data_IF_618372139671
#
_entry.id   IF_618372139671
#
_cell.length_a   1.000
_cell.length_b   1.000
_cell.length_c   1.000
_cell.angle_alpha   90.00
_cell.angle_beta   90.00
_cell.angle_gamma   90.00
#
_symmetry.space_group_name_H-M   'P 1'
#
loop_
_entity.id
_entity.type
_entity.pdbx_description
1 polymer ?
#
# COMPACT_ATOMS: atom_id res chain seq x y z
N UNK A 1 14.76 10.35 -24.22
CA UNK A 1 13.65 11.46 -22.93
C UNK A 1 13.29 10.16 -22.20
N UNK A 2 13.55 9.87 -20.90
CA UNK A 2 12.83 9.25 -20.27
C UNK A 2 11.79 9.76 -19.48
N UNK A 3 10.35 10.05 -19.69
CA UNK A 3 9.47 10.75 -19.19
C UNK A 3 9.79 9.71 -17.81
N UNK A 4 10.05 10.76 -16.53
CA UNK A 4 10.18 10.35 -15.50
C UNK A 4 8.78 9.58 -15.00
N UNK A 5 9.02 8.38 -14.24
CA UNK A 5 7.66 7.50 -14.28
C UNK A 5 6.75 8.07 -12.89
N UNK A 6 7.63 9.30 -11.94
CA UNK A 6 7.19 10.22 -11.43
C UNK A 6 5.76 10.85 -11.33
N UNK A 7 6.02 12.15 -13.07
CA UNK A 7 5.24 12.70 -13.07
C UNK A 7 3.69 12.41 -13.84
N UNK A 8 3.85 10.88 -14.39
CA UNK A 8 2.72 10.86 -15.23
C UNK A 8 1.71 10.00 -14.00
N UNK A 9 2.58 9.42 -12.64
CA UNK A 9 2.00 8.95 -11.48
C UNK A 9 0.75 10.02 -10.75
N UNK A 10 1.73 11.43 -10.93
CA UNK A 10 1.08 12.41 -10.25
C UNK A 10 0.34 12.84 -10.74
N UNK A 11 -0.22 12.97 -12.03
CA UNK A 11 -0.95 13.19 -12.43
C UNK A 11 -2.26 12.21 -12.10
N UNK A 12 -2.45 11.08 -12.50
CA UNK A 12 -3.33 10.06 -11.72
C UNK A 12 -3.75 10.42 -10.58
N UNK A 13 -2.64 10.33 -9.84
CA UNK A 13 -2.90 10.72 -8.47
C UNK A 13 -3.90 11.48 -8.05
N UNK A 14 -3.52 12.82 -8.59
CA UNK A 14 -4.34 14.20 -8.35
C UNK A 14 -5.65 13.86 -9.29
N UNK A 15 -5.91 13.52 -10.15
CA UNK A 15 -7.20 12.66 -10.94
C UNK A 15 -7.93 12.55 -10.13
N UNK A 16 -7.87 10.73 -9.24
CA UNK A 16 -7.91 10.42 -7.89
C UNK A 16 -8.13 11.43 -6.91
N UNK A 17 -7.85 12.68 -6.66
CA UNK A 17 -8.01 12.86 -5.17
C UNK A 17 -8.93 13.93 -6.21
N UNK A 18 -9.02 14.93 -7.04
CA UNK A 18 -10.02 15.76 -7.38
C UNK A 18 -11.43 14.85 -7.49
N UNK A 19 -11.78 13.42 -8.10
CA UNK A 19 -12.76 12.48 -8.08
C UNK A 19 -13.59 12.10 -7.09
N UNK A 20 -12.32 11.51 -6.14
CA UNK A 20 -12.76 11.05 -4.81
C UNK A 20 -12.81 12.08 -3.45
N UNK A 21 -11.88 13.04 -3.64
CA UNK A 21 -11.97 14.07 -2.51
C UNK A 21 -12.43 15.54 -2.86
N UNK A 22 -13.02 15.64 -3.52
CA UNK A 22 -13.72 16.93 -3.85
C UNK A 22 -12.33 18.08 -3.87
N UNK A 23 -11.31 17.56 -4.57
CA UNK A 23 -10.04 18.37 -4.13
C UNK A 23 -9.64 19.02 -2.68
N UNK A 24 -9.74 18.15 -1.95
CA UNK A 24 -9.26 18.50 -0.15
C UNK A 24 -7.73 18.18 -0.17
N UNK A 25 -7.67 17.23 -1.18
CA UNK A 25 -5.75 16.97 -0.71
C UNK A 25 -5.34 17.21 -2.62
N UNK A 26 -4.50 17.05 -2.75
CA UNK A 26 -3.04 16.49 -3.99
C UNK A 26 -1.91 16.39 -3.66
N UNK A 27 -1.72 15.47 -4.87
CA UNK A 27 -0.03 15.12 -4.54
C UNK A 27 1.31 15.94 -5.31
N UNK A 28 1.95 16.10 -4.75
CA UNK A 28 3.07 16.80 -5.50
C UNK A 28 4.83 16.08 -5.23
N UNK A 29 5.24 16.69 -5.43
CA UNK A 29 6.73 15.92 -5.59
C UNK A 29 7.81 16.73 -4.77
N UNK A 30 8.13 16.34 -3.71
CA UNK A 30 9.07 17.18 -2.91
C UNK A 30 10.68 15.91 -3.15
N UNK A 31 11.53 17.25 -3.07
CA UNK A 31 13.30 16.60 -3.39
C UNK A 31 13.42 15.65 -2.86
N UNK A 32 13.28 15.40 -1.52
CA UNK A 32 13.76 14.57 -0.22
C UNK A 32 12.98 13.33 -0.44
N UNK A 33 11.68 14.01 -0.16
CA UNK A 33 10.59 12.44 0.18
C UNK A 33 10.18 12.12 -1.00
N UNK A 34 10.07 12.36 -2.24
CA UNK A 34 9.44 11.60 -3.21
C UNK A 34 8.37 12.52 -3.32
N UNK A 35 6.84 11.61 -4.09
CA UNK A 35 5.42 12.18 -3.86
C UNK A 35 5.09 12.32 -2.31
N UNK A 36 4.31 13.42 -2.21
CA UNK A 36 3.91 13.61 -0.91
C UNK A 36 2.21 14.25 -0.85
N UNK A 37 1.46 14.01 0.08
CA UNK A 37 0.19 14.87 0.02
C UNK A 37 0.02 15.70 0.23
N UNK A 38 -0.62 16.61 -0.26
CA UNK A 38 -0.12 18.74 0.16
C UNK A 38 -1.96 18.82 0.36
N UNK A 39 -2.26 19.48 1.68
CA UNK A 39 -3.37 19.91 1.84
C UNK A 39 -4.18 21.06 1.01
N UNK A 40 -5.05 21.26 0.16
CA UNK A 40 -5.51 22.23 -0.97
C UNK A 40 -6.40 23.38 0.37
N UNK A 41 -6.96 22.78 1.46
CA UNK A 41 -7.99 23.56 1.79
C UNK A 41 -7.37 23.10 3.73
N UNK A 42 -7.88 24.29 4.14
CA UNK A 42 -7.32 24.49 5.96
C UNK A 42 -8.07 23.41 6.74
N UNK A 43 -7.83 22.68 7.50
CA UNK A 43 -8.45 21.26 7.94
C UNK A 43 -8.07 21.76 9.66
N UNK A 44 -9.31 21.64 10.70
CA UNK A 44 -8.89 21.90 11.93
C UNK A 44 -8.27 20.79 12.39
N UNK A 45 -8.01 20.68 13.45
CA UNK A 45 -7.59 19.33 14.20
C UNK A 45 -8.57 18.76 14.79
N UNK A 46 -8.82 17.38 14.42
CA UNK A 46 -10.13 16.47 14.70
C UNK A 46 -10.77 16.52 13.42
N UNK A 47 -10.81 17.39 12.30
CA UNK A 47 -10.92 17.19 10.75
C UNK A 47 -10.75 15.71 10.52
N UNK A 48 -11.84 15.19 9.73
CA UNK A 48 -11.31 13.96 9.06
C UNK A 48 -11.19 14.57 7.42
N UNK A 49 -9.73 14.09 7.04
CA UNK A 49 -9.29 14.48 5.89
C UNK A 49 -9.64 13.60 4.37
N UNK A 50 -10.10 12.02 4.60
CA UNK A 50 -10.50 11.01 4.01
C UNK A 50 -10.80 10.01 5.03
N UNK A 51 -11.75 9.61 3.83
CA UNK A 51 -11.94 7.78 4.42
C UNK A 51 -11.92 7.21 2.82
N UNK A 52 -10.78 5.66 3.56
CA UNK A 52 -10.81 4.62 2.23
C UNK A 52 -10.68 3.52 1.93
N UNK A 53 -11.44 2.85 1.42
CA UNK A 53 -11.43 0.92 1.20
C UNK A 53 -9.65 1.11 1.04
N UNK A 54 -9.16 -0.15 1.69
CA UNK A 54 -8.46 -0.72 1.47
C UNK A 54 -8.41 -1.23 -0.55
N UNK A 55 -6.89 -0.42 -0.30
CA UNK A 55 -7.01 -1.14 -2.36
C UNK A 55 -6.73 -2.76 -2.44
N UNK A 56 -5.73 -3.31 -1.58
CA UNK A 56 -6.48 -4.70 -1.91
C UNK A 56 -5.91 -5.19 -0.17
N UNK A 57 -6.99 -6.65 -0.07
CA UNK A 57 -6.42 -7.88 1.34
C UNK A 57 -6.52 -8.92 0.63
N UNK A 58 -5.11 -9.12 1.41
CA UNK A 58 -4.58 -10.73 1.44
C UNK A 58 -4.40 -10.75 2.83
N UNK A 59 -4.95 -12.45 2.48
CA UNK A 59 -4.90 -13.03 4.14
C UNK A 59 -3.89 -14.72 3.77
N UNK A 60 -3.56 -15.15 4.39
CA UNK A 60 -3.27 -16.71 4.72
C UNK A 60 -4.60 -17.41 4.13
N UNK A 61 -4.30 -18.56 3.06
CA UNK A 61 -5.36 -19.04 2.80
C UNK A 61 -4.64 -20.61 2.70
N UNK A 62 -4.86 -20.94 3.75
CA UNK A 62 -4.29 -22.33 4.27
C UNK A 62 -4.85 -23.65 3.35
N UNK A 63 -6.08 -23.58 2.79
CA UNK A 63 -6.95 -24.48 1.93
C UNK A 63 -6.72 -24.19 0.36
N UNK A 64 -6.17 -23.44 0.28
CA UNK A 64 -5.89 -22.87 -0.68
C UNK A 64 -4.24 -23.79 -1.76
N UNK A 65 -4.75 -24.60 -2.93
CA UNK A 65 -3.54 -25.16 -3.04
C UNK A 65 -2.28 -24.92 -3.44
N UNK A 66 -2.62 -24.06 -4.35
CA UNK A 66 -1.38 -22.45 -4.63
C UNK A 66 -1.02 -22.28 -3.87
N UNK A 67 -1.14 -21.29 -2.76
CA UNK A 67 -1.21 -20.88 -1.58
C UNK A 67 -0.45 -22.37 -0.80
N UNK A 68 -0.57 -23.40 -0.65
CA UNK A 68 0.20 -25.06 0.21
C UNK A 68 1.11 -25.10 -0.60
N UNK A 69 1.14 -24.85 -2.10
CA UNK A 69 2.05 -25.14 -2.77
C UNK A 69 3.46 -24.28 -2.54
N UNK A 70 3.18 -22.80 -2.36
CA UNK A 70 4.27 -21.51 -2.23
C UNK A 70 4.44 -21.95 -0.77
N UNK A 71 3.99 -22.53 0.19
CA UNK A 71 4.29 -22.63 1.48
C UNK A 71 5.38 -23.78 0.79
N UNK A 72 4.91 -25.10 0.65
CA UNK A 72 6.00 -26.40 0.50
C UNK A 72 7.39 -25.71 -0.65
N UNK A 73 7.22 -24.50 -1.76
CA UNK A 73 8.22 -24.16 -2.18
C UNK A 73 8.66 -23.12 -1.67
N UNK A 74 8.66 -22.52 -0.75
CA UNK A 74 9.38 -21.46 0.22
C UNK A 74 10.31 -22.28 1.12
N UNK A 75 9.76 -23.23 1.50
CA UNK A 75 10.59 -23.94 3.04
C UNK A 75 11.32 -24.67 2.40
N UNK A 76 10.65 -25.47 0.89
CA UNK A 76 12.50 -26.38 0.37
C UNK A 76 13.32 -25.48 -0.25
N UNK A 77 13.46 -24.44 -0.54
CA UNK A 77 14.36 -23.60 -1.18
C UNK A 77 15.10 -22.21 -0.22
N UNK A 78 13.92 -22.64 1.09
CA UNK A 78 14.61 -21.45 2.09
C UNK A 78 14.54 -20.12 1.49
N UNK A 79 13.39 -19.39 1.10
CA UNK A 79 12.85 -18.11 1.05
C UNK A 79 13.36 -17.31 2.17
N UNK A 80 13.66 -16.05 1.66
CA UNK A 80 14.05 -14.96 2.80
C UNK A 80 12.91 -14.74 3.36
N UNK A 81 11.73 -13.97 2.87
CA UNK A 81 10.62 -13.66 3.25
C UNK A 81 9.58 -15.04 3.81
N UNK A 82 8.59 -14.47 4.92
CA UNK A 82 7.19 -15.18 5.04
C UNK A 82 6.79 -15.75 3.75
N UNK A 83 5.95 -16.99 3.22
CA UNK A 83 5.22 -17.43 2.34
C UNK A 83 3.58 -16.05 2.14
N UNK A 84 3.64 -15.91 2.89
CA UNK A 84 2.29 -14.54 2.96
C UNK A 84 2.77 -12.80 2.13
N UNK A 85 4.16 -12.72 1.94
CA UNK A 85 4.43 -12.06 1.63
C UNK A 85 4.64 -12.07 -0.44
N UNK A 86 5.09 -13.25 -0.45
CA UNK A 86 5.15 -14.00 -1.79
C UNK A 86 2.94 -13.99 -2.12
N UNK A 87 3.01 -14.46 -1.55
CA UNK A 87 1.29 -14.81 -1.71
C UNK A 87 0.47 -13.43 -1.95
N UNK A 88 1.01 -12.36 -0.96
CA UNK A 88 0.40 -11.21 -1.30
C UNK A 88 0.31 -10.65 -2.76
N UNK A 89 2.04 -10.50 -2.91
CA UNK A 89 2.50 -10.00 -4.48
C UNK A 89 1.72 -11.34 -5.70
N UNK A 90 1.28 -12.70 -5.38
CA UNK A 90 0.32 -13.39 -6.42
C UNK A 90 -0.25 -13.19 -6.43
N UNK A 91 -1.41 -12.70 -5.56
CA UNK A 91 -2.71 -12.07 -5.43
C UNK A 91 -3.36 -10.53 -5.98
N UNK A 92 -1.37 -9.86 -6.48
CA UNK A 92 -2.03 -8.48 -7.21
C UNK A 92 -1.43 -8.64 -8.39
N UNK A 93 -1.75 -9.92 -9.07
CA UNK A 93 -1.31 -10.61 -10.74
C UNK A 93 -2.42 -10.00 -11.46
N UNK A 94 -2.57 -9.12 -12.15
CA UNK A 94 -4.06 -9.00 -13.23
C UNK A 94 -3.97 -10.45 -14.17
N UNK A 95 -5.37 -10.33 -14.65
CA UNK A 95 -5.77 -11.51 -15.66
C UNK A 95 -4.77 -11.97 -16.62
N UNK A 96 -3.74 -10.91 -17.41
CA UNK A 96 -2.82 -11.11 -18.18
C UNK A 96 -1.28 -11.88 -17.47
N UNK A 97 -0.99 -11.48 -16.36
CA UNK A 97 -0.59 -12.11 -15.71
C UNK A 97 -0.36 -13.58 -15.06
N UNK A 98 -1.45 -13.83 -15.03
CA UNK A 98 -2.39 -15.12 -14.84
C UNK A 98 -1.87 -16.17 -16.32
N UNK A 99 -1.43 -15.65 -17.25
CA UNK A 99 -1.79 -16.52 -18.32
C UNK A 99 -0.56 -17.73 -18.04
N UNK A 100 -1.23 -18.72 -18.67
CA UNK A 100 -0.30 -19.83 -18.58
C UNK A 100 0.33 -20.41 -17.19
N UNK A 101 -0.65 -19.99 -16.16
CA UNK A 101 -0.34 -20.50 -14.34
C UNK A 101 -0.69 -21.62 -14.67
N UNK A 102 0.12 -22.51 -14.23
CA UNK A 102 -0.31 -23.87 -13.75
C UNK A 102 -1.32 -24.44 -12.41
N UNK A 103 -1.32 -23.06 -11.40
CA UNK A 103 -2.50 -23.16 -10.77
C UNK A 103 -3.50 -22.27 -11.18
N UNK A 104 -4.36 -22.44 -10.09
CA UNK A 104 -5.40 -20.76 -10.01
C UNK A 104 -5.31 -19.73 -9.37
N UNK A 105 -4.88 -18.93 -10.10
CA UNK A 105 -4.62 -17.87 -8.89
C UNK A 105 -5.98 -16.80 -9.31
N UNK A 106 -6.81 -15.70 -7.79
CA UNK A 106 -7.27 -14.98 -8.51
C UNK A 106 -7.03 -13.72 -8.81
N UNK A 107 -7.01 -13.24 -10.08
CA UNK A 107 -6.55 -11.80 -10.57
C UNK A 107 -7.08 -11.22 -9.79
N UNK A 108 -6.32 -9.60 -10.10
CA UNK A 108 -7.28 -8.75 -9.94
C UNK A 108 -7.27 -7.68 -11.20
N UNK A 109 -7.98 -6.44 -11.37
CA UNK A 109 -8.49 -5.90 -12.33
C UNK A 109 -6.93 -4.77 -12.85
N UNK A 110 -6.92 -4.47 -14.34
CA UNK A 110 -5.65 -4.40 -14.26
C UNK A 110 -5.61 -2.47 -13.50
N UNK A 111 -6.54 -2.10 -13.27
CA UNK A 111 -6.64 -0.39 -12.54
C UNK A 111 -6.04 -0.62 -10.82
N UNK A 112 -6.34 -1.75 -10.07
CA UNK A 112 -6.30 -2.02 -8.94
C UNK A 112 -4.39 -2.66 -8.83
N UNK A 113 -4.47 -3.39 -10.39
CA UNK A 113 -2.89 -3.32 -10.45
C UNK A 113 -1.57 -2.43 -10.61
N UNK A 114 -2.39 -1.29 -11.44
CA UNK A 114 -1.42 0.35 -11.46
C UNK A 114 -1.65 0.78 -10.48
N UNK A 115 -2.73 0.42 -9.79
CA UNK A 115 -2.47 1.23 -8.98
C UNK A 115 -1.35 0.81 -7.43
N UNK A 116 -1.37 -0.64 -7.26
CA UNK A 116 -0.25 -1.20 -6.72
C UNK A 116 0.80 -0.58 -6.57
N UNK A 117 1.15 -1.10 -8.15
CA UNK A 117 2.68 -0.66 -8.93
C UNK A 117 3.05 0.79 -8.60
N UNK A 118 1.65 1.40 -8.67
CA UNK A 118 2.13 3.41 -8.19
C UNK A 118 2.97 3.28 -6.89
N UNK A 119 2.91 2.66 -6.07
CA UNK A 119 2.96 2.74 -4.69
C UNK A 119 4.61 2.83 -4.67
N UNK A 120 5.04 3.39 -3.39
CA UNK A 120 6.67 3.29 -3.46
C UNK A 120 6.90 2.36 -3.16
N UNK A 121 8.19 1.76 -4.41
CA UNK A 121 9.07 0.23 -4.28
C UNK A 121 10.04 0.86 -4.84
N UNK A 122 11.58 0.07 -4.94
CA UNK A 122 12.83 0.61 -5.64
C UNK A 122 12.34 0.16 -7.31
N UNK A 123 12.68 0.32 -7.74
CA UNK A 123 12.62 -0.41 -9.77
C UNK A 123 13.65 -1.71 -9.29
N UNK A 124 13.20 -3.24 -9.21
CA UNK A 124 14.16 -4.00 -9.01
C UNK A 124 14.78 -3.92 -10.90
N UNK A 125 16.26 -4.27 -10.66
CA UNK A 125 16.61 -4.75 -11.73
C UNK A 125 17.13 -5.71 -12.23
N UNK A 126 16.77 -7.09 -11.10
CA UNK A 126 16.18 -8.41 -11.45
C UNK A 126 15.39 -9.03 -10.45
N UNK A 127 14.65 -9.80 -10.94
CA UNK A 127 14.27 -10.99 -9.97
C UNK A 127 14.85 -11.61 -9.24
N UNK A 128 14.29 -11.28 -7.95
CA UNK A 128 14.90 -12.93 -6.62
C UNK A 128 14.74 -13.73 -7.42
N UNK A 129 16.42 -14.79 -6.38
CA UNK A 129 16.00 -16.65 -6.57
C UNK A 129 14.59 -16.71 -6.12
N UNK A 130 14.04 -15.88 -5.23
CA UNK A 130 12.96 -16.72 -4.69
C UNK A 130 11.65 -16.17 -6.03
N UNK A 131 11.52 -14.90 -6.69
CA UNK A 131 10.55 -14.92 -7.47
C UNK A 131 10.83 -15.86 -8.97
N UNK A 132 12.20 -15.90 -8.83
CA UNK A 132 12.31 -17.15 -10.40
C UNK A 132 11.94 -18.31 -9.77
N UNK A 133 12.07 -18.87 -8.63
CA UNK A 133 11.09 -20.41 -8.36
C UNK A 133 10.22 -20.46 -8.25
N UNK A 134 9.35 -19.24 -8.08
CA UNK A 134 8.12 -19.22 -8.37
C UNK A 134 7.47 -19.30 -9.33
N UNK A 135 8.12 -18.14 -10.48
CA UNK A 135 8.22 -18.35 -11.85
C UNK A 135 8.37 -19.72 -12.64
N UNK A 136 9.56 -20.10 -12.19
CA UNK A 136 9.60 -21.73 -13.09
C UNK A 136 8.67 -22.08 -12.38
N UNK A 137 8.04 -22.78 -10.88
CA UNK A 137 7.12 -23.05 -10.58
C UNK A 137 5.88 -23.55 -11.14
N UNK A 138 5.53 -22.02 -11.11
CA UNK A 138 3.61 -21.43 -11.26
C UNK A 138 3.56 -21.79 -13.07
N UNK A 139 4.66 -21.16 -13.78
CA UNK A 139 4.55 -20.83 -15.04
C UNK A 139 5.43 -21.72 -15.62
N UNK A 140 5.74 -22.86 -15.52
CA UNK A 140 6.36 -23.67 -16.10
C UNK A 140 6.57 -23.58 -17.51
N UNK A 141 5.59 -23.64 -18.50
CA UNK A 141 5.32 -23.69 -19.57
C UNK A 141 5.86 -22.07 -20.32
N UNK A 142 5.73 -21.05 -19.87
CA UNK A 142 6.25 -19.88 -20.09
C UNK A 142 7.82 -20.00 -20.89
N UNK A 143 7.81 -19.13 -22.37
CA UNK A 143 9.54 -18.98 -22.33
C UNK A 143 10.44 -17.76 -21.58
N UNK A 144 11.37 -18.19 -21.48
CA UNK A 144 12.28 -17.25 -20.53
C UNK A 144 12.05 -15.53 -20.93
N UNK A 145 11.57 -15.30 -21.73
CA UNK A 145 11.79 -13.78 -21.16
C UNK A 145 10.39 -13.23 -21.27
N UNK A 146 9.27 -13.76 -21.41
CA UNK A 146 8.08 -14.26 -20.49
C UNK A 146 8.21 -14.20 -18.58
N UNK A 147 9.12 -15.12 -19.04
CA UNK A 147 9.42 -15.33 -17.38
C UNK A 147 10.17 -14.81 -16.37
N UNK A 148 11.14 -13.66 -17.44
CA UNK A 148 11.73 -12.68 -16.79
C UNK A 148 11.05 -11.73 -16.57
N UNK A 149 10.66 -11.21 -17.46
CA UNK A 149 9.34 -9.92 -17.39
C UNK A 149 8.07 -10.38 -16.30
N UNK A 150 7.83 -11.77 -15.98
CA UNK A 150 6.92 -11.58 -14.93
C UNK A 150 7.55 -11.72 -14.01
N UNK A 151 8.97 -12.14 -13.56
CA UNK A 151 9.88 -12.06 -12.06
C UNK A 151 9.64 -11.16 -11.85
N UNK A 152 10.12 -9.97 -12.76
CA UNK A 152 10.61 -8.75 -12.15
C UNK A 152 9.17 -7.56 -11.67
N UNK A 153 8.48 -7.94 -12.55
CA UNK A 153 6.45 -7.70 -11.94
C UNK A 153 6.67 -8.06 -10.53
N UNK A 154 6.82 -9.54 -10.21
CA UNK A 154 6.54 -10.03 -9.21
C UNK A 154 7.38 -9.51 -7.59
N UNK A 155 8.81 -9.57 -7.86
CA UNK A 155 9.32 -8.72 -7.15
C UNK A 155 9.39 -7.21 -7.16
N UNK A 156 8.58 -6.70 -8.12
CA UNK A 156 8.00 -5.15 -7.37
C UNK A 156 6.80 -5.16 -6.65
N UNK A 157 6.03 -6.01 -7.25
CA UNK A 157 4.65 -6.55 -6.49
C UNK A 157 5.14 -6.28 -4.94
N UNK A 158 6.24 -7.50 -4.68
CA UNK A 158 6.52 -7.82 -3.58
C UNK A 158 7.46 -6.87 -2.54
N UNK A 159 8.24 -6.03 -3.13
CA UNK A 159 8.34 -4.36 -2.83
C UNK A 159 7.19 -3.81 -2.45
N UNK A 160 6.05 -3.88 -2.87
CA UNK A 160 4.90 -3.10 -2.66
C UNK A 160 4.84 -3.21 -1.47
N UNK A 161 4.11 -4.71 -0.97
CA UNK A 161 4.07 -4.76 0.35
C UNK A 161 4.86 -5.01 1.25
N UNK A 162 6.12 -4.88 0.60
CA UNK A 162 6.86 -4.88 2.31
C UNK A 162 6.82 -3.56 2.72
N UNK A 163 6.49 -2.66 1.93
CA UNK A 163 6.75 -1.35 2.09
C UNK A 163 5.58 -0.48 2.32
N UNK A 164 4.84 -0.70 1.90
CA UNK A 164 3.38 0.02 2.07
C UNK A 164 1.50 -0.94 2.62
N UNK A 165 2.27 -2.08 3.33
CA UNK A 165 1.28 -2.66 4.11
C UNK A 165 0.96 -2.12 5.38
N UNK A 166 -0.33 -2.58 6.04
CA UNK A 166 -0.68 -2.82 7.91
C UNK A 166 -1.43 -4.60 7.13
N UNK A 167 -0.63 -4.96 8.98
CA UNK A 167 -1.45 -5.70 9.60
C UNK A 167 -3.21 -5.37 9.32
N UNK A 168 -3.71 -6.53 9.20
CA UNK A 168 -5.03 -6.34 8.89
C UNK A 168 -6.11 -7.42 9.61
N UNK A 169 -5.63 -8.61 9.94
CA UNK A 169 -6.05 -9.83 10.84
C UNK A 169 -4.91 -10.28 11.49
N UNK A 170 -5.27 -11.04 12.47
CA UNK A 170 -4.74 -12.20 13.03
C UNK A 170 -4.62 -13.56 12.58
N UNK A 171 -5.98 -13.81 12.56
CA UNK A 171 -6.20 -14.98 12.19
C UNK A 171 -7.48 -14.94 11.01
N UNK A 172 -6.93 -15.97 10.27
CA UNK A 172 -5.68 -15.64 9.73
C UNK A 172 -4.51 -14.44 9.73
N UNK A 173 -3.59 -14.63 9.56
CA UNK A 173 -2.98 -13.40 9.49
C UNK A 173 -2.77 -12.63 7.66
N UNK A 174 -3.27 -11.45 7.84
CA UNK A 174 -3.19 -11.18 6.76
C UNK A 174 -3.27 -9.65 6.35
N UNK A 175 -2.68 -8.86 5.50
CA UNK A 175 -2.21 -7.18 5.09
C UNK A 175 -3.22 -6.96 4.38
N UNK A 176 -3.58 -5.61 4.49
CA UNK A 176 -3.58 -4.78 3.86
C UNK A 176 -2.83 -3.72 3.10
N UNK A 177 -3.65 -2.95 1.71
CA UNK A 177 -3.10 -2.30 1.54
C UNK A 177 -3.59 -0.81 0.97
N UNK A 178 -3.33 0.64 0.88
CA UNK A 178 -3.94 1.73 0.77
C UNK A 178 -3.61 2.53 -0.41
N UNK A 179 -4.47 3.24 -1.12
CA UNK A 179 -3.96 3.75 -2.37
C UNK A 179 -3.35 5.16 -1.84
N UNK A 180 -4.16 6.15 -1.48
CA UNK A 180 -3.41 7.54 -0.70
C UNK A 180 -3.20 7.62 0.32
N UNK A 181 -3.21 6.40 1.30
CA UNK A 181 -2.64 6.57 2.51
C UNK A 181 -0.80 6.01 2.04
N UNK A 182 -0.64 5.61 1.26
CA UNK A 182 0.69 5.51 0.59
C UNK A 182 1.75 6.39 0.15
N UNK A 183 0.84 7.61 -0.28
CA UNK A 183 1.45 9.16 -0.20
C UNK A 183 1.69 10.18 0.91
N UNK A 184 1.28 9.75 2.06
CA UNK A 184 1.56 10.31 3.28
C UNK A 184 2.73 10.44 3.67
N UNK A 185 3.80 11.04 3.47
CA UNK A 185 5.18 10.97 3.58
C UNK A 185 5.00 10.82 5.35
N UNK A 186 6.43 10.06 5.79
CA UNK A 186 6.74 9.77 7.51
C UNK A 186 7.15 10.59 7.75
N UNK A 187 6.92 11.10 8.82
CA UNK A 187 7.52 12.65 10.00
C UNK A 187 7.48 12.02 11.43
N UNK A 188 8.49 11.91 11.85
CA UNK A 188 8.34 11.94 13.36
C UNK A 188 7.36 12.70 14.16
N UNK A 189 6.94 13.90 13.73
CA UNK A 189 6.16 14.89 14.51
C UNK A 189 5.03 15.20 13.16
N UNK A 190 3.95 13.74 12.89
CA UNK A 190 3.26 13.65 11.92
C UNK A 190 2.02 14.84 12.09
N UNK A 191 1.70 15.83 11.49
CA UNK A 191 0.37 16.53 11.30
C UNK A 191 -1.34 15.74 11.07
N UNK A 192 -0.81 14.31 10.79
CA UNK A 192 -2.39 13.96 10.38
C UNK A 192 -1.93 12.25 11.23
N UNK A 193 -3.00 11.66 11.49
CA UNK A 193 -3.11 10.00 12.40
C UNK A 193 -3.86 9.35 11.57
N UNK A 194 -3.59 8.09 11.25
CA UNK A 194 -4.25 7.10 10.52
C UNK A 194 -5.28 6.19 11.62
N UNK A 195 -6.58 6.37 11.49
CA UNK A 195 -7.67 5.77 11.98
C UNK A 195 -7.98 4.43 11.27
N UNK A 196 -7.49 3.19 11.62
CA UNK A 196 -7.72 1.96 11.19
C UNK A 196 -8.95 1.87 12.18
N UNK A 197 -10.15 1.36 11.78
CA UNK A 197 -11.39 1.32 12.52
C UNK A 197 -11.74 -0.38 12.24
N UNK A 198 -12.32 -1.50 13.34
CA UNK A 198 -12.89 -2.32 12.98
C UNK A 198 -14.40 -1.91 12.70
N UNK A 199 -14.85 -2.35 11.75
CA UNK A 199 -15.99 -2.21 11.01
C UNK A 199 -17.23 -2.18 12.22
N UNK A 200 -17.06 -3.24 13.38
CA UNK A 200 -18.27 -3.39 14.11
C UNK A 200 -18.91 -2.37 15.12
N UNK A 201 -18.16 -1.00 14.83
CA UNK A 201 -18.38 0.21 15.78
C UNK A 201 -19.48 1.69 15.31
N UNK A 202 -19.13 1.18 14.15
CA UNK A 202 -20.39 2.38 13.32
C UNK A 202 -21.74 1.50 12.77
N UNK A 203 -22.57 2.06 13.59
CA UNK A 203 -23.82 1.30 13.65
C UNK A 203 -24.22 3.45 13.27
N UNK A 204 -24.40 3.61 11.68
CA UNK A 204 -25.09 5.43 11.80
C UNK A 204 -26.48 5.99 12.61
N UNK A 205 -26.76 4.78 12.89
CA UNK A 205 -28.15 5.23 14.02
C UNK A 205 -28.29 4.90 15.50
N UNK A 206 -28.48 6.21 16.04
CA UNK A 206 -28.34 6.45 17.44
C UNK A 206 -28.88 5.55 18.24
N UNK A 207 -27.74 5.32 19.42
CA UNK A 207 -28.04 4.44 20.52
C UNK A 207 -28.59 3.08 20.38
N UNK A 208 -27.45 2.31 21.01
CA UNK A 208 -27.93 1.23 21.63
C UNK A 208 -27.01 -0.15 21.32
N UNK A 209 -26.21 -0.53 21.81
CA UNK A 209 -24.82 -2.03 21.76
C UNK A 209 -25.96 -2.46 21.23
N UNK A 210 -26.49 -3.84 20.54
CA UNK A 210 -26.52 -4.74 19.93
C UNK A 210 -25.33 -5.88 19.68
N UNK A 211 -24.89 -6.89 20.25
CA UNK A 211 -24.30 -7.94 19.47
C UNK A 211 -25.55 -8.70 17.95
N UNK A 212 -25.25 -8.66 17.01
CA UNK A 212 -25.12 -10.23 16.39
C UNK A 212 -25.18 -10.12 15.23
N UNK A 213 -24.62 -10.80 14.55
CA UNK A 213 -24.87 -11.40 12.85
C UNK A 213 -23.62 -11.22 11.83
N UNK A 214 -23.20 -11.65 11.82
CA UNK A 214 -22.60 -12.54 10.28
C UNK A 214 -22.58 -11.61 8.95
N UNK A 215 -22.00 -10.55 8.68
CA UNK A 215 -22.02 -9.58 7.64
C UNK A 215 -20.58 -9.28 7.16
N UNK A 216 -20.34 -9.60 5.45
CA UNK A 216 -19.23 -9.61 5.02
C UNK A 216 -18.07 -7.98 5.54
N UNK A 217 -17.17 -8.11 6.38
CA UNK A 217 -16.27 -6.82 7.03
C UNK A 217 -15.51 -6.52 5.90
N UNK A 218 -15.24 -5.29 5.27
CA UNK A 218 -14.38 -4.65 4.75
C UNK A 218 -13.93 -3.76 5.54
N UNK A 219 -12.52 -4.04 5.93
CA UNK A 219 -12.07 -2.73 6.63
C UNK A 219 -11.99 -1.51 5.91
N UNK A 220 -11.86 0.08 6.59
CA UNK A 220 -11.75 1.18 6.04
C UNK A 220 -10.39 1.82 7.00
N UNK A 221 -10.62 2.74 6.83
CA UNK A 221 -9.40 3.83 7.40
C UNK A 221 -9.69 5.23 7.14
N UNK A 222 -9.98 6.01 7.92
CA UNK A 222 -10.06 7.55 8.17
C UNK A 222 -8.08 8.17 8.30
N UNK A 223 -8.09 8.93 7.63
CA UNK A 223 -6.90 9.71 8.10
C UNK A 223 -7.36 11.29 8.85
N UNK A 224 -7.70 11.23 10.03
CA UNK A 224 -7.82 12.37 11.04
C UNK A 224 -6.78 13.31 10.98
N UNK A 225 -6.81 14.81 10.40
CA UNK A 225 -5.78 16.08 10.77
C UNK A 225 -5.23 16.12 11.99
N UNK A 226 -4.26 16.09 12.71
CA UNK A 226 -3.86 17.01 14.15
C UNK A 226 -2.56 17.72 13.99
N UNK A 227 -3.32 19.44 13.54
CA UNK A 227 -2.72 20.06 13.73
C UNK A 227 -2.45 21.26 14.22
N UNK A 228 -1.09 20.75 14.96
CA UNK A 228 -0.27 21.96 16.25
C UNK A 228 -0.28 23.03 14.95
N UNK A 229 -0.66 23.69 15.23
CA UNK A 229 -0.37 25.24 14.98
C UNK A 229 0.56 25.94 15.47
N UNK A 230 1.50 25.78 14.68
CA UNK A 230 2.78 26.62 14.72
C UNK A 230 2.68 27.86 13.50
N UNK A 231 2.54 29.09 13.89
CA UNK A 231 2.34 29.89 13.06
C UNK A 231 4.42 30.20 12.39
N UNK A 232 4.42 30.86 11.47
CA UNK A 232 5.85 30.63 10.64
C UNK A 232 6.69 31.79 11.77
N UNK A 233 6.22 32.43 12.21
CA UNK A 233 6.95 33.15 13.59
C UNK A 233 7.60 32.04 14.51
N UNK A 234 7.07 31.65 15.06
CA UNK A 234 7.77 30.41 15.90
C UNK A 234 8.34 29.60 15.39
N UNK A 235 8.20 28.87 13.76
CA UNK A 235 9.43 28.48 13.55
C UNK A 235 10.80 29.30 12.97
N UNK A 236 10.45 30.64 12.96
CA UNK A 236 11.46 31.40 12.70
C UNK A 236 12.20 31.56 14.45
N UNK A 237 11.46 31.73 14.88
CA UNK A 237 11.86 32.04 16.89
C UNK A 237 13.22 30.56 17.37
N UNK A 238 12.34 29.58 16.81
CA UNK A 238 13.13 28.15 17.13
C UNK A 238 14.27 28.05 15.80
N UNK A 239 14.71 28.80 14.81
CA UNK A 239 15.59 28.26 14.08
C UNK A 239 16.80 29.69 14.79
N UNK A 240 16.28 30.55 15.09
CA UNK A 240 17.19 31.27 15.91
C UNK A 240 17.56 31.03 17.75
N UNK A 241 17.23 29.89 18.12
CA UNK A 241 17.37 29.58 19.12
C UNK A 241 18.48 28.38 18.81
N UNK A 242 17.94 27.61 18.19
CA UNK A 242 18.44 26.40 17.68
C UNK A 242 20.12 26.61 17.27
N UNK A 243 20.82 27.88 16.69
CA UNK A 243 21.78 28.39 16.42
C UNK A 243 22.89 28.70 17.72
N UNK A 244 22.34 29.21 18.49
CA UNK A 244 22.81 29.58 19.99
C UNK A 244 23.33 28.39 20.92
N UNK A 245 22.47 26.91 20.91
CA UNK A 245 23.19 25.65 21.53
C UNK A 245 23.64 24.97 20.80
N UNK A 246 24.51 25.38 19.51
CA UNK A 246 25.62 24.91 19.00
C UNK A 246 27.02 25.55 18.53
N UNK A 247 26.37 26.59 20.05
CA UNK A 247 27.74 27.78 20.02
C UNK A 247 28.43 27.97 21.57
N UNK A 248 27.89 27.17 22.49
CA UNK A 248 28.12 27.27 24.04
C UNK A 248 28.69 25.70 23.99
#
# INVERSE_FOLDING_TARGET
MAMDFDDKSIDYINTYCRDTLARSLRCDKDSSKGRILVAERTFRCGDRLFEELPLHLVAESPKDPAFVQLKRLSKLRGFVHAPLWYWAALNSLSGADCTGCSVKLTPVDAEKQQRLLMLFHPEPQAPSEDCKAIVNEFWSGLGPAAKAALGLKLESLLAVWLLNCFEHSEEPVGFSTFFLPAFVSHDCRPNCTLLAWPWDVFDSEGGGFRKSGILRSKPFVDLIGVFEHRSMAQQALWRASGLRAAAA
#
